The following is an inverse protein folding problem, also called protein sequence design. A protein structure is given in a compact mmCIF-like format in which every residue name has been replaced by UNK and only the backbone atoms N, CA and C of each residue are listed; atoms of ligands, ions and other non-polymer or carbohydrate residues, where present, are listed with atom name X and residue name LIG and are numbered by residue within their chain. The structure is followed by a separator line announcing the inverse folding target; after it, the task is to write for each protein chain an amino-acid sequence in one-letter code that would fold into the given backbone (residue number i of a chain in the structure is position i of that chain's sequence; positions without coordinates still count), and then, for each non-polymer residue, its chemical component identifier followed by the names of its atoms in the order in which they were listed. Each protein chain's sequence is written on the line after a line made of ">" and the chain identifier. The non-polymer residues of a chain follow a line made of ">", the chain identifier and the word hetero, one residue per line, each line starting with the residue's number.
data_IF_145871688401
#
_entry.id   IF_145871688401
#
_cell.length_a   1.000
_cell.length_b   1.000
_cell.length_c   1.000
_cell.angle_alpha   90.00
_cell.angle_beta   90.00
_cell.angle_gamma   90.00
#
_symmetry.space_group_name_H-M   'P 1'
#
loop_
_entity.id
_entity.type
_entity.pdbx_description
1 polymer ?
#
# COMPACT_ATOMS: atom_id res chain seq x y z
N UNK A 1 18.41 11.58 7.86
CA UNK A 1 17.51 10.46 6.92
C UNK A 1 17.85 8.91 7.70
N UNK A 2 16.73 8.72 7.92
CA UNK A 2 16.98 7.54 8.56
C UNK A 2 16.31 6.21 7.30
N UNK A 3 16.98 5.09 7.36
CA UNK A 3 16.68 3.63 6.41
C UNK A 3 15.58 4.05 6.09
N UNK A 4 14.82 3.62 5.04
CA UNK A 4 13.33 3.22 4.62
C UNK A 4 12.58 4.48 4.67
N UNK A 5 13.00 5.65 4.86
CA UNK A 5 12.04 6.75 4.38
C UNK A 5 11.24 7.15 2.86
N UNK A 6 12.33 6.48 2.32
CA UNK A 6 11.81 6.92 0.86
C UNK A 6 11.04 5.52 0.56
N UNK A 7 11.42 4.36 1.25
CA UNK A 7 10.51 3.21 0.99
C UNK A 7 9.02 3.68 1.41
N UNK A 8 9.04 3.98 2.41
CA UNK A 8 7.62 4.34 3.04
C UNK A 8 7.37 5.49 2.56
N UNK A 9 7.64 6.49 2.04
CA UNK A 9 7.24 7.37 1.54
C UNK A 9 6.55 6.60 0.02
N UNK A 10 7.08 6.11 -0.61
CA UNK A 10 7.04 5.83 -2.02
C UNK A 10 5.86 5.01 -2.18
N UNK A 11 5.60 3.65 -0.96
CA UNK A 11 4.28 3.12 -0.43
C UNK A 11 3.25 4.20 -0.27
N UNK A 12 3.16 4.99 0.77
CA UNK A 12 2.41 5.54 1.07
C UNK A 12 2.08 6.67 -0.93
N UNK A 13 2.72 7.07 -1.43
CA UNK A 13 2.27 7.64 -2.54
C UNK A 13 1.51 6.43 -3.02
N UNK A 14 2.12 5.46 -3.45
CA UNK A 14 0.86 4.42 -4.28
C UNK A 14 -0.44 4.32 -3.33
N UNK A 15 -0.27 3.55 -2.70
CA UNK A 15 -1.34 3.69 -1.32
C UNK A 15 -2.71 5.14 -1.40
N UNK A 16 -1.88 6.28 -1.20
CA UNK A 16 -3.33 7.39 -1.77
C UNK A 16 -3.77 7.51 -3.09
N UNK A 17 -2.38 7.13 -3.85
CA UNK A 17 -3.25 7.42 -5.75
C UNK A 17 -4.28 6.20 -5.94
N UNK A 18 -4.17 5.09 -4.92
CA UNK A 18 -5.05 3.87 -5.13
C UNK A 18 -6.36 3.90 -4.08
N UNK A 19 -6.16 4.99 -3.47
CA UNK A 19 -7.26 5.08 -2.11
C UNK A 19 -7.40 4.01 -0.96
N UNK A 20 -6.34 3.40 -0.80
CA UNK A 20 -6.17 2.40 0.40
C UNK A 20 -5.46 3.53 1.47
N UNK A 21 -4.81 4.80 1.09
CA UNK A 21 -4.54 5.66 2.36
C UNK A 21 -4.90 6.75 2.43
N UNK A 22 -5.18 7.78 3.09
CA UNK A 22 -5.37 8.77 3.37
C UNK A 22 -4.11 9.80 3.69
N UNK A 23 -4.33 11.37 3.52
CA UNK A 23 -3.14 12.34 3.79
C UNK A 23 -3.15 12.38 4.74
N UNK A 24 -3.74 11.76 5.99
CA UNK A 24 -3.49 12.25 7.35
C UNK A 24 -2.71 11.00 7.44
N UNK A 25 -2.70 9.89 7.12
CA UNK A 25 -1.88 8.47 7.06
C UNK A 25 -0.43 9.14 6.52
N UNK A 26 -0.23 9.69 5.70
CA UNK A 26 1.67 10.34 5.15
C UNK A 26 1.68 11.53 6.12
N UNK A 27 0.64 12.53 6.72
CA UNK A 27 1.18 13.15 7.78
C UNK A 27 1.81 12.64 8.99
N UNK A 28 0.71 12.25 9.04
CA UNK A 28 1.19 11.19 10.54
C UNK A 28 2.56 9.82 10.57
N UNK A 29 2.44 9.61 9.54
CA UNK A 29 3.82 8.98 9.48
C UNK A 29 5.16 9.70 9.37
N UNK A 30 4.96 10.97 8.46
CA UNK A 30 5.55 12.53 8.46
C UNK A 30 6.13 12.89 10.54
N UNK A 31 5.68 12.92 10.82
CA UNK A 31 5.27 13.37 12.14
C UNK A 31 6.04 12.43 13.15
N UNK A 32 6.01 11.06 13.01
CA UNK A 32 6.90 10.01 13.53
C UNK A 32 7.78 9.69 13.05
N UNK A 33 8.09 10.27 12.37
CA UNK A 33 10.04 10.32 11.17
C UNK A 33 10.57 11.35 11.74
N UNK A 34 10.20 13.25 12.09
CA UNK A 34 10.45 14.11 12.62
C UNK A 34 10.86 14.03 13.73
N UNK A 35 9.87 13.39 14.75
CA UNK A 35 10.14 12.80 16.08
C UNK A 35 11.36 12.33 16.20
N UNK A 36 11.39 10.82 15.55
CA UNK A 36 12.33 10.07 15.60
C UNK A 36 13.92 10.70 14.95
N UNK A 37 13.96 11.79 14.22
CA UNK A 37 15.48 12.36 13.57
C UNK A 37 15.42 13.95 14.10
N UNK A 38 16.48 13.74 14.93
CA UNK A 38 17.10 15.19 14.91
C UNK A 38 17.07 16.00 14.29
N UNK A 39 17.40 15.26 12.84
CA UNK A 39 17.78 16.26 11.75
C UNK A 39 16.72 15.86 10.93
N UNK A 40 15.51 15.87 10.93
CA UNK A 40 14.86 15.50 9.52
C UNK A 40 15.03 16.23 8.10
N UNK A 41 14.71 15.67 7.20
CA UNK A 41 15.00 16.51 5.67
C UNK A 41 13.86 16.86 5.77
N UNK A 42 13.93 18.59 4.80
CA UNK A 42 12.64 19.31 5.14
C UNK A 42 11.41 18.99 4.04
N UNK A 43 11.76 17.63 3.00
CA UNK A 43 10.68 16.97 2.48
C UNK A 43 9.88 16.60 3.51
N UNK A 44 10.28 16.27 5.10
CA UNK A 44 9.01 15.88 6.06
C UNK A 44 8.31 16.91 6.45
N UNK A 45 8.99 17.81 6.98
CA UNK A 45 8.51 18.96 7.13
C UNK A 45 7.15 19.31 6.64
N UNK A 46 6.94 20.00 4.85
CA UNK A 46 6.10 19.90 3.94
C UNK A 46 5.04 18.97 3.89
N UNK A 47 5.24 17.77 4.74
CA UNK A 47 4.77 16.85 4.16
C UNK A 47 3.63 16.74 5.48
N UNK A 48 4.17 17.12 6.66
CA UNK A 48 3.52 16.91 8.05
C UNK A 48 2.43 17.95 8.10
N UNK A 49 3.04 19.46 7.19
CA UNK A 49 2.16 20.73 7.43
C UNK A 49 1.55 20.44 6.45
N UNK A 50 1.11 19.47 5.16
CA UNK A 50 0.37 19.55 4.00
C UNK A 50 -1.03 19.03 4.39
N UNK A 51 -1.37 18.87 5.57
CA UNK A 51 -2.48 18.10 5.87
C UNK A 51 -3.96 18.55 5.61
N UNK A 52 -4.14 19.29 5.39
CA UNK A 52 -5.47 20.37 4.69
C UNK A 52 -4.83 20.17 3.00
N UNK A 53 -4.16 19.71 2.24
CA UNK A 53 -4.07 19.85 0.69
C UNK A 53 -4.72 18.88 0.06
N UNK A 54 -4.82 18.82 -0.79
CA UNK A 54 -5.43 17.51 -1.57
C UNK A 54 -4.53 16.79 -1.61
N UNK A 55 -5.02 15.28 -1.94
CA UNK A 55 -4.46 13.95 -2.03
C UNK A 55 -3.28 13.77 -3.42
N UNK A 56 -3.57 15.35 -4.45
CA UNK A 56 -2.62 14.84 -5.64
C UNK A 56 -1.39 16.03 -4.88
N UNK A 57 -1.67 16.72 -4.50
CA UNK A 57 -0.29 17.59 -3.64
C UNK A 57 0.35 16.84 -2.97
N UNK A 58 -0.33 16.07 -2.37
CA UNK A 58 0.46 14.99 -1.24
C UNK A 58 0.97 13.89 -1.38
N UNK A 59 0.61 13.39 -2.62
CA UNK A 59 0.99 12.62 -3.75
C UNK A 59 2.81 13.19 -4.04
N UNK A 60 2.89 14.49 -4.83
CA UNK A 60 4.09 15.16 -5.69
C UNK A 60 4.58 15.47 -4.40
N UNK A 61 4.52 15.84 -2.69
CA UNK A 61 5.71 15.86 -1.94
C UNK A 61 6.25 14.47 -1.57
N UNK A 62 5.24 13.14 -1.40
CA UNK A 62 5.90 12.31 -1.60
C UNK A 62 6.81 11.60 -2.21
N UNK A 63 6.48 11.83 -3.64
CA UNK A 63 7.65 11.62 -4.24
C UNK A 63 8.92 12.21 -4.87
N UNK A 64 8.66 13.69 -3.84
CA UNK A 64 10.02 15.01 -3.80
C UNK A 64 10.36 14.02 -2.54
N UNK A 65 10.41 13.01 -1.28
CA UNK A 65 11.25 12.84 -0.50
C UNK A 65 12.46 12.31 -1.56
N UNK A 66 13.69 12.42 -0.74
CA UNK A 66 15.09 11.74 -1.59
C UNK A 66 15.25 10.83 -0.59
N UNK A 67 15.80 9.97 -1.49
CA UNK A 67 16.50 8.53 -1.47
C UNK A 67 16.47 7.76 -2.79
N UNK A 68 17.07 6.66 -2.34
CA UNK A 68 16.58 5.07 -3.57
C UNK A 68 15.62 4.22 -3.28
N UNK A 69 14.74 3.86 -3.99
CA UNK A 69 13.80 2.90 -3.96
C UNK A 69 14.13 1.39 -4.35
N UNK A 70 13.75 0.74 -3.81
CA UNK A 70 13.33 -1.10 -4.15
C UNK A 70 12.16 -1.56 -4.73
N UNK A 71 11.74 -1.25 -5.98
CA UNK A 71 10.15 -1.07 -6.26
C UNK A 71 9.77 -2.16 -5.67
N UNK A 72 10.45 -3.93 -5.72
CA UNK A 72 9.74 -4.93 -5.39
C UNK A 72 9.18 -4.78 -3.48
N UNK A 73 10.11 -4.12 -2.83
CA UNK A 73 10.35 -3.76 -1.37
C UNK A 73 8.97 -2.70 -1.08
N UNK A 74 8.46 -1.74 -2.50
CA UNK A 74 7.60 -0.64 -2.27
C UNK A 74 6.17 -1.61 -2.43
N UNK A 75 6.14 -2.39 -3.62
CA UNK A 75 4.97 -2.91 -3.70
C UNK A 75 4.57 -4.25 -2.53
N UNK A 76 5.59 -4.62 -2.13
CA UNK A 76 5.28 -5.57 -0.87
C UNK A 76 4.56 -4.85 0.34
N UNK A 77 4.97 -3.47 0.33
CA UNK A 77 4.20 -2.48 1.72
C UNK A 77 2.91 -1.88 1.47
N UNK A 78 2.69 -1.69 -0.19
CA UNK A 78 1.51 -1.50 -0.45
C UNK A 78 0.40 -2.91 -0.40
N UNK A 79 0.98 -3.65 -0.96
CA UNK A 79 0.27 -5.18 -1.02
C UNK A 79 -0.28 -5.64 1.23
N UNK A 80 0.75 -5.39 1.82
CA UNK A 80 0.45 -4.83 3.15
C UNK A 80 -0.39 -4.26 3.95
N UNK A 81 -0.67 -2.79 3.01
CA UNK A 81 -1.59 -1.95 3.57
C UNK A 81 -2.67 -2.52 2.92
N UNK A 82 -3.47 -2.98 1.71
CA UNK A 82 -4.39 -3.71 1.27
C UNK A 82 -5.04 -4.53 1.82
N UNK A 83 -3.91 -5.34 2.32
CA UNK A 83 -3.99 -6.60 3.49
C UNK A 83 -4.74 -5.63 4.96
N UNK A 84 -4.10 -4.76 5.50
CA UNK A 84 -4.78 -4.42 6.34
C UNK A 84 -6.18 -3.74 6.66
N UNK A 85 -6.49 -3.17 4.85
CA UNK A 85 -7.51 -2.42 4.70
C UNK A 85 -8.60 -3.57 4.79
N UNK A 86 -8.16 -4.77 4.25
CA UNK A 86 -9.42 -5.89 3.45
C UNK A 86 -9.74 -6.51 5.03
N UNK A 87 -9.22 -6.74 6.31
CA UNK A 87 -8.80 -7.54 6.96
C UNK A 87 -10.02 -5.86 8.25
N UNK A 88 -9.83 -5.11 8.21
CA UNK A 88 -10.60 -3.92 8.86
C UNK A 88 -11.92 -3.54 7.73
N UNK A 89 -12.30 -4.23 6.59
CA UNK A 89 -13.27 -4.33 6.19
C UNK A 89 -13.69 -4.93 4.87
N UNK A 90 -13.79 -5.80 4.82
CA UNK A 90 -14.10 -6.65 3.93
C UNK A 90 -14.80 -6.63 2.88
N UNK A 91 -15.67 -5.42 3.01
CA UNK A 91 -16.71 -4.89 1.87
C UNK A 91 -15.66 -4.17 1.01
N UNK A 92 -14.45 -3.78 1.16
CA UNK A 92 -12.91 -3.39 0.03
C UNK A 92 -12.45 -4.42 -0.97
N UNK A 93 -13.21 -5.55 -0.72
CA UNK A 93 -12.03 -6.67 -1.01
C UNK A 93 -12.39 -6.22 -2.95
N UNK A 94 -13.65 -6.49 -3.37
CA UNK A 94 -13.40 -6.17 -5.09
C UNK A 94 -13.18 -4.77 -5.12
N UNK A 95 -12.83 -3.72 -4.74
CA UNK A 95 -11.91 -2.54 -4.80
C UNK A 95 -10.33 -2.29 -4.73
N UNK A 96 -10.08 -3.39 -3.81
CA UNK A 96 -8.69 -4.15 -3.69
C UNK A 96 -8.30 -4.72 -4.92
N UNK A 97 -9.38 -5.41 -5.77
CA UNK A 97 -8.69 -6.69 -6.65
C UNK A 97 -8.78 -5.89 -7.33
N UNK A 98 -9.78 -4.99 -7.97
CA UNK A 98 -9.82 -4.07 -9.17
C UNK A 98 -8.23 -3.53 -9.58
N UNK A 99 -7.41 -2.92 -7.78
CA UNK A 99 -6.79 -1.72 -7.88
C UNK A 99 -5.33 -2.94 -7.99
N UNK A 100 -5.60 -3.99 -7.80
CA UNK A 100 -4.36 -5.07 -8.29
C UNK A 100 -4.74 -5.36 -9.63
N UNK A 101 -5.38 -5.60 -10.65
CA UNK A 101 -5.44 -5.53 -11.78
C UNK A 101 -5.01 -4.10 -12.34
N UNK A 102 -5.18 -2.73 -12.26
CA UNK A 102 -4.87 -1.93 -12.65
C UNK A 102 -3.10 -1.89 -12.34
N UNK A 103 -2.75 -2.01 -10.88
CA UNK A 103 -1.27 -1.98 -10.34
C UNK A 103 -0.56 -2.94 -11.72
N UNK A 104 -1.45 -4.14 -11.77
CA UNK A 104 -0.62 -4.98 -12.91
C UNK A 104 -0.79 -4.59 -14.11
N UNK A 105 -1.67 -4.30 -14.83
CA UNK A 105 -2.13 -3.52 -15.96
C UNK A 105 -0.62 -2.53 -16.23
N UNK A 106 -0.71 -1.60 -15.31
CA UNK A 106 0.45 -0.31 -15.07
C UNK A 106 1.45 -0.94 -15.37
N UNK A 107 2.32 -1.97 -15.02
CA UNK A 107 3.52 -2.55 -14.93
C UNK A 107 3.89 -2.52 -13.56
N UNK A 108 3.64 -2.02 -12.23
CA UNK A 108 3.88 -1.92 -11.25
C UNK A 108 3.61 -3.33 -10.27
N UNK A 109 3.26 -4.28 -10.76
CA UNK A 109 3.11 -5.83 -10.36
C UNK A 109 3.95 -6.69 -11.28
N UNK A 110 5.22 -6.77 -11.99
CA UNK A 110 5.60 -7.85 -12.84
C UNK A 110 5.58 -8.77 -12.03
N UNK A 111 5.95 -9.88 -13.81
CA UNK A 111 5.34 -10.97 -13.43
C UNK A 111 6.11 -11.97 -12.30
N UNK A 112 7.44 -11.57 -12.22
CA UNK A 112 8.53 -12.25 -11.16
C UNK A 112 8.64 -11.50 -10.26
N UNK A 113 8.21 -11.05 -9.23
CA UNK A 113 7.39 -12.26 -7.71
C UNK A 113 6.17 -12.07 -7.80
N UNK A 114 5.57 -11.80 -8.69
CA UNK A 114 4.07 -11.07 -8.11
C UNK A 114 3.16 -11.77 -8.93
N UNK A 115 3.35 -12.91 -9.73
CA UNK A 115 2.88 -13.59 -10.54
C UNK A 115 1.61 -12.89 -11.62
N UNK A 116 0.44 -13.86 -12.06
CA UNK A 116 -0.50 -13.37 -13.10
C UNK A 116 -1.69 -12.86 -12.23
N UNK A 117 -1.66 -13.73 -10.77
CA UNK A 117 -3.08 -13.61 -10.63
C UNK A 117 -3.56 -12.51 -10.18
N UNK A 118 -3.02 -11.16 -10.08
CA UNK A 118 -4.03 -9.83 -10.01
C UNK A 118 -4.49 -9.77 -10.71
N UNK A 119 -4.38 -10.52 -12.21
CA UNK A 119 -5.46 -9.97 -13.21
C UNK A 119 -6.61 -10.69 -13.17
N UNK A 120 -6.31 -12.46 -12.69
CA UNK A 120 -7.90 -13.42 -12.62
C UNK A 120 -8.52 -12.78 -11.15
N UNK A 121 -7.83 -12.42 -10.09
CA UNK A 121 -8.53 -12.13 -8.50
C UNK A 121 -10.15 -11.20 -9.47
N UNK A 122 -9.22 -10.08 -9.73
CA UNK A 122 -10.68 -9.23 -10.15
C UNK A 122 -11.87 -9.91 -10.94
N UNK A 123 -11.52 -10.58 -12.09
CA UNK A 123 -12.20 -11.96 -12.81
C UNK A 123 -13.37 -12.46 -11.71
N UNK A 124 -12.55 -13.49 -10.85
CA UNK A 124 -13.27 -14.33 -9.91
C UNK A 124 -14.78 -13.20 -9.18
N UNK A 125 -14.23 -11.96 -8.45
CA UNK A 125 -15.59 -11.07 -7.78
C UNK A 125 -16.29 -10.60 -8.91
N UNK A 126 -16.08 -10.28 -10.42
CA UNK A 126 -16.92 -9.67 -11.10
C UNK A 126 -18.07 -11.12 -11.73
N UNK A 127 -17.50 -11.98 -11.57
CA UNK A 127 -18.11 -13.75 -12.07
C UNK A 127 -18.97 -13.86 -10.89
N UNK A 128 -18.70 -13.85 -9.85
CA UNK A 128 -19.20 -13.85 -8.76
C UNK A 128 -20.54 -13.28 -8.01
N UNK A 129 -20.55 -12.06 -8.57
CA UNK A 129 -21.63 -10.93 -8.73
C UNK A 129 -22.54 -11.11 -9.36
N UNK A 130 -22.12 -11.52 -10.85
CA UNK A 130 -23.30 -12.39 -11.43
C UNK A 130 -23.53 -13.44 -11.23
N UNK A 131 -23.27 -14.35 -10.47
CA UNK A 131 -23.58 -15.57 -10.40
C UNK A 131 -23.40 -16.92 -10.92
N UNK A 132 -22.16 -15.96 -11.87
CA UNK A 132 -21.94 -17.19 -13.12
C UNK A 132 -20.59 -18.27 -12.51
N UNK A 133 -19.84 -18.03 -11.51
CA UNK A 133 -18.86 -18.59 -10.73
C UNK A 133 -18.38 -18.17 -9.19
N UNK A 134 -18.29 -19.09 -8.71
CA UNK A 134 -18.05 -19.20 -7.36
C UNK A 134 -18.81 -17.94 -6.27
N UNK A 135 -18.33 -17.70 -5.10
CA UNK A 135 -19.03 -17.09 -4.56
C UNK A 135 -18.03 -15.48 -3.58
N UNK A 136 -19.00 -14.60 -3.53
CA UNK A 136 -18.12 -13.58 -3.10
C UNK A 136 -17.11 -14.12 -1.71
N UNK A 137 -17.33 -14.83 -0.92
CA UNK A 137 -16.87 -15.16 -0.02
C UNK A 137 -15.80 -16.76 -0.01
N UNK A 138 -15.66 -17.02 -1.69
CA UNK A 138 -14.46 -17.31 -2.02
C UNK A 138 -13.19 -15.96 -2.67
N UNK A 139 -14.11 -15.37 -3.29
CA UNK A 139 -13.51 -14.08 -4.04
C UNK A 139 -12.38 -13.61 -2.97
N UNK A 140 -13.23 -13.41 -2.02
CA UNK A 140 -12.28 -12.65 -0.38
C UNK A 140 -11.22 -13.52 0.11
N UNK A 141 -11.38 -15.02 -0.05
CA UNK A 141 -10.53 -15.65 0.37
C UNK A 141 -9.48 -16.23 -0.76
N UNK A 142 -8.96 -16.00 -1.69
CA UNK A 142 -8.39 -16.05 -2.63
C UNK A 142 -7.61 -14.50 -2.60
N UNK A 143 -8.41 -13.61 -2.29
CA UNK A 143 -7.20 -11.87 -2.29
C UNK A 143 -6.42 -12.15 -1.35
N UNK A 144 -7.45 -12.28 -0.41
CA UNK A 144 -6.73 -12.59 0.85
C UNK A 144 -5.16 -13.39 0.86
N UNK A 145 -5.83 -14.43 0.72
CA UNK A 145 -4.20 -15.48 0.46
C UNK A 145 -3.52 -14.80 -0.62
N UNK A 146 -3.41 -14.07 -2.17
CA UNK A 146 -2.77 -13.73 -2.69
C UNK A 146 -1.84 -12.36 -1.74
N UNK A 147 -2.43 -11.67 -1.02
CA UNK A 147 -2.05 -10.65 -0.51
C UNK A 147 -1.04 -11.07 1.01
N UNK A 148 -1.88 -12.47 1.76
CA UNK A 148 -0.21 -12.85 2.38
C UNK A 148 0.49 -13.36 1.93
N UNK A 149 0.86 -13.89 0.77
CA UNK A 149 1.79 -14.65 0.00
C UNK A 149 2.85 -13.54 -0.43
N UNK A 150 2.27 -12.37 -0.44
CA UNK A 150 3.59 -11.42 -1.84
C UNK A 150 3.92 -9.86 -0.42
N UNK A 151 2.68 -9.80 0.78
CA UNK A 151 2.99 -8.45 1.23
C UNK A 151 4.02 -9.09 1.85
N UNK A 152 4.78 -7.49 2.88
CA UNK A 152 5.85 -7.28 3.74
C UNK A 152 5.48 -8.53 4.67
N UNK A 153 5.91 -8.92 5.00
CA UNK A 153 6.11 -9.73 7.02
C UNK A 153 6.02 -8.45 8.07
N UNK A 154 5.14 -8.63 8.51
CA UNK A 154 4.96 -7.45 9.75
C UNK A 154 6.52 -7.63 10.54
N UNK A 155 6.87 -6.24 10.99
CA UNK A 155 7.92 -5.93 11.36
C UNK A 155 7.94 -7.04 13.04
N UNK A 156 8.50 -7.92 13.59
CA UNK A 156 8.30 -8.68 14.90
C UNK A 156 9.15 -7.71 15.12
N UNK A 157 8.58 -6.88 16.56
CA UNK A 157 8.34 -6.26 17.49
C UNK A 157 9.65 -7.01 18.29
N UNK A 158 11.03 -6.94 18.32
CA UNK A 158 11.68 -7.50 19.32
C UNK A 158 11.12 -8.21 20.62
N UNK A 159 10.78 -8.84 21.82
CA UNK A 159 10.34 -9.28 22.74
C UNK A 159 11.56 -8.60 23.88
N UNK A 160 12.62 -8.34 23.55
CA UNK A 160 13.28 -7.74 25.13
C UNK A 160 13.47 -6.81 24.84
N UNK A 161 12.67 -5.84 25.68
CA UNK A 161 12.77 -4.57 26.09
C UNK A 161 11.74 -5.30 27.59
N UNK A 162 11.70 -5.53 28.49
CA UNK A 162 11.42 -5.48 29.94
C UNK A 162 12.38 -5.39 31.06
#
# INVERSE_FOLDING_TARGET
>A
MLPGQKQEAEALRVAITRGFAAVADAVAWADRVIVADPRPDWALLDISLAGRGSPADMITLLRDVPGEVDHESVMRDVLARMLRALDADAARAERIANSLYWMKSDGDLPDEPFGWEPYTIADVFALARVGTYGSRDEAVRELRRYLHAHAASEPQVPEDAR
#
